data_IF_056035152077
#
_entry.id   IF_056035152077
#
_cell.length_a   1.000
_cell.length_b   1.000
_cell.length_c   1.000
_cell.angle_alpha   90.00
_cell.angle_beta   90.00
_cell.angle_gamma   90.00
#
_symmetry.space_group_name_H-M   'P 1'
#
loop_
_entity.id
_entity.type
_entity.pdbx_description
1 polymer ?
#
# COMPACT_ATOMS: atom_id res chain seq x y z
N UNK A 1 19.09 -11.00 9.84
CA UNK A 1 19.19 -11.81 11.46
C UNK A 1 19.83 -11.01 12.54
N UNK A 2 21.25 -10.63 12.35
CA UNK A 2 22.50 -9.86 13.41
C UNK A 2 21.65 -8.46 14.04
N UNK A 3 20.72 -7.73 12.99
CA UNK A 3 20.34 -6.36 12.78
C UNK A 3 18.92 -6.30 13.35
N UNK A 4 18.17 -6.99 13.15
CA UNK A 4 16.75 -7.60 13.99
C UNK A 4 16.95 -7.98 15.39
N UNK A 5 18.31 -8.83 15.53
CA UNK A 5 18.05 -9.09 16.98
C UNK A 5 18.86 -8.08 18.28
N UNK A 6 19.71 -7.11 17.19
CA UNK A 6 20.20 -6.29 18.15
C UNK A 6 19.10 -4.96 18.31
N UNK A 7 18.29 -5.16 17.42
CA UNK A 7 16.70 -4.28 17.47
C UNK A 7 16.16 -4.01 18.44
N UNK A 8 15.56 -5.81 18.95
CA UNK A 8 14.69 -6.37 19.44
C UNK A 8 15.01 -6.17 21.02
N UNK A 9 16.58 -6.46 21.49
CA UNK A 9 17.24 -6.32 22.30
C UNK A 9 17.13 -4.74 22.96
N UNK A 10 17.74 -4.07 22.27
CA UNK A 10 16.90 -2.39 22.53
C UNK A 10 16.16 -2.34 22.84
N UNK A 11 14.86 -2.53 22.15
CA UNK A 11 13.46 -2.15 22.37
C UNK A 11 13.03 -3.32 23.72
N UNK A 12 13.63 -4.25 23.53
CA UNK A 12 13.27 -4.71 25.29
C UNK A 12 13.94 -4.02 26.72
N UNK A 13 14.85 -3.59 26.54
CA UNK A 13 15.99 -3.07 27.32
C UNK A 13 14.90 -1.59 27.64
N UNK A 14 14.53 -0.74 26.31
CA UNK A 14 13.87 0.07 26.83
C UNK A 14 12.83 0.42 27.43
N UNK A 15 11.75 -1.07 27.26
CA UNK A 15 10.32 -1.20 27.14
C UNK A 15 10.70 -1.21 29.14
N UNK A 16 12.01 -2.13 29.77
CA UNK A 16 11.94 -2.37 31.15
C UNK A 16 12.59 -1.35 31.55
N UNK A 17 13.14 -0.30 31.19
CA UNK A 17 13.70 0.51 31.61
C UNK A 17 13.76 1.92 32.20
N UNK A 18 12.10 1.92 31.73
CA UNK A 18 10.98 3.19 32.84
C UNK A 18 11.53 4.69 31.96
N UNK A 19 10.51 5.63 31.78
CA UNK A 19 10.95 7.04 31.41
C UNK A 19 11.83 6.99 30.05
N UNK A 20 11.76 6.21 29.23
CA UNK A 20 12.61 6.11 28.26
C UNK A 20 11.50 6.14 27.28
N UNK A 21 10.46 6.99 27.00
CA UNK A 21 9.46 6.52 25.65
C UNK A 21 10.23 7.26 24.29
N UNK A 22 10.43 8.79 24.77
CA UNK A 22 10.82 9.60 23.47
C UNK A 22 12.48 8.78 22.86
N UNK A 23 13.03 7.83 23.89
CA UNK A 23 14.54 6.90 23.03
C UNK A 23 13.88 5.93 22.21
N UNK A 24 12.58 5.07 23.09
CA UNK A 24 12.01 4.04 22.32
C UNK A 24 11.27 4.48 21.20
N UNK A 25 10.65 5.28 20.75
CA UNK A 25 10.07 6.44 19.64
C UNK A 25 11.26 6.62 18.65
N UNK A 26 12.28 7.40 19.21
CA UNK A 26 13.13 7.32 18.07
C UNK A 26 13.71 6.08 17.47
N UNK A 27 14.17 5.13 18.02
CA UNK A 27 14.85 3.62 17.61
C UNK A 27 13.34 3.12 16.80
N UNK A 28 11.95 3.55 17.43
CA UNK A 28 11.21 3.04 16.53
C UNK A 28 10.66 3.61 14.96
N UNK A 29 11.16 4.96 15.35
CA UNK A 29 10.97 5.56 14.04
C UNK A 29 11.94 5.45 12.71
N UNK A 30 13.30 5.17 13.41
CA UNK A 30 14.57 5.06 12.29
C UNK A 30 14.32 3.37 11.76
N UNK A 31 13.48 2.54 12.63
CA UNK A 31 13.62 0.99 12.29
C UNK A 31 12.83 1.04 11.48
N UNK A 32 13.44 -0.22 10.00
CA UNK A 32 12.47 -0.46 9.23
C UNK A 32 10.87 -1.35 9.54
N UNK A 33 9.95 -0.99 9.06
CA UNK A 33 8.57 -1.82 9.70
C UNK A 33 8.26 -3.05 9.77
N UNK A 34 9.37 -3.88 9.02
CA UNK A 34 8.98 -5.35 8.67
C UNK A 34 10.11 -5.98 9.83
N UNK A 35 11.28 -5.11 10.16
CA UNK A 35 12.19 -5.29 11.49
C UNK A 35 11.33 -4.89 12.79
N UNK A 36 10.33 -3.91 12.81
CA UNK A 36 9.68 -3.33 13.79
C UNK A 36 8.41 -4.73 13.99
N UNK A 37 8.06 -4.85 12.93
CA UNK A 37 6.91 -6.24 13.36
C UNK A 37 7.41 -7.67 13.92
N UNK A 38 8.22 -7.88 13.27
CA UNK A 38 9.10 -9.05 14.13
C UNK A 38 9.45 -8.94 15.39
N UNK A 39 9.52 -7.68 15.96
CA UNK A 39 9.93 -7.56 17.47
C UNK A 39 8.26 -7.67 18.10
N UNK A 40 7.50 -7.32 17.50
CA UNK A 40 6.63 -6.95 18.09
C UNK A 40 5.69 -8.35 18.19
N UNK A 41 5.70 -9.45 17.60
CA UNK A 41 5.61 -10.34 17.37
C UNK A 41 5.79 -11.92 18.70
N UNK A 42 7.30 -11.14 19.37
CA UNK A 42 7.90 -11.77 20.59
C UNK A 42 7.36 -10.79 21.72
N UNK A 43 6.76 -9.69 21.68
CA UNK A 43 5.90 -9.05 22.75
C UNK A 43 5.06 -9.41 23.19
N UNK A 44 4.99 -9.27 24.87
CA UNK A 44 3.32 -9.28 25.33
C UNK A 44 2.60 -8.23 25.01
N UNK A 45 1.27 -8.38 24.78
CA UNK A 45 0.04 -7.24 23.87
C UNK A 45 0.13 -5.98 24.92
N UNK A 46 0.44 -5.97 26.00
CA UNK A 46 0.59 -4.95 26.53
C UNK A 46 1.57 -3.93 26.23
N UNK A 47 2.67 -4.66 25.80
CA UNK A 47 4.25 -3.91 25.53
C UNK A 47 3.70 -3.44 23.83
N UNK A 48 3.37 -4.85 23.17
CA UNK A 48 3.01 -4.31 21.55
C UNK A 48 2.31 -2.93 21.68
N UNK A 49 1.17 -2.92 22.56
CA UNK A 49 0.27 -1.41 23.20
C UNK A 49 0.93 -0.39 22.81
N UNK A 50 2.06 -0.35 23.36
CA UNK A 50 2.86 0.17 24.26
C UNK A 50 3.66 1.15 22.84
N UNK A 51 4.42 0.05 22.70
CA UNK A 51 5.26 0.26 21.23
C UNK A 51 4.52 1.05 19.99
N UNK A 52 2.93 0.12 19.50
CA UNK A 52 2.50 0.78 18.98
C UNK A 52 1.73 2.36 19.13
N UNK A 53 1.49 2.92 20.67
CA UNK A 53 1.04 4.22 20.66
C UNK A 53 2.44 5.33 20.38
N UNK A 54 3.82 4.09 20.59
CA UNK A 54 5.09 5.42 20.45
C UNK A 54 5.29 5.82 18.89
N UNK A 55 4.52 5.14 17.86
CA UNK A 55 5.07 5.53 16.95
C UNK A 55 3.93 6.15 16.05
N UNK A 56 4.82 6.96 14.62
CA UNK A 56 4.08 8.03 14.11
C UNK A 56 2.84 7.25 13.76
N UNK A 57 1.57 7.61 13.23
CA UNK A 57 0.56 6.99 12.41
C UNK A 57 1.03 6.46 10.99
N UNK A 58 2.13 7.26 10.29
CA UNK A 58 2.14 6.29 9.39
C UNK A 58 3.18 5.02 9.35
N UNK A 59 3.83 5.05 10.49
CA UNK A 59 4.95 4.07 10.54
C UNK A 59 4.39 2.86 11.42
N UNK A 60 3.33 2.98 12.02
CA UNK A 60 2.16 2.45 12.59
C UNK A 60 1.04 1.97 11.73
N UNK A 61 1.01 2.17 10.82
CA UNK A 61 0.06 1.85 9.33
C UNK A 61 1.07 1.09 9.15
N UNK A 62 2.56 1.56 8.57
CA UNK A 62 3.31 0.61 7.91
C UNK A 62 3.51 -1.26 8.42
N UNK A 63 3.81 -0.92 9.84
CA UNK A 63 4.03 -1.53 10.48
C UNK A 63 2.55 -2.89 11.15
N UNK A 64 1.40 -2.21 11.07
CA UNK A 64 0.57 -3.48 10.70
C UNK A 64 0.39 -3.99 9.45
N UNK A 65 0.74 -3.55 8.30
CA UNK A 65 1.00 -4.20 7.47
C UNK A 65 1.46 -5.01 7.11
N UNK A 66 2.58 -5.36 8.18
CA UNK A 66 3.44 -6.29 8.13
C UNK A 66 3.58 -7.65 9.07
N UNK A 67 2.24 -7.34 10.14
CA UNK A 67 1.99 -8.35 11.17
C UNK A 67 1.60 -9.60 10.68
N UNK A 68 1.33 -10.70 11.09
CA UNK A 68 0.69 -12.04 10.73
C UNK A 68 -0.71 -11.60 11.07
N UNK A 69 -1.90 -12.35 10.83
CA UNK A 69 -3.15 -11.99 11.58
C UNK A 69 -3.52 -12.27 12.74
N UNK A 70 -3.01 -13.31 13.49
CA UNK A 70 -2.96 -13.88 14.84
C UNK A 70 -2.65 -12.39 15.51
N UNK A 71 -1.38 -11.60 14.94
CA UNK A 71 -1.33 -10.50 15.94
C UNK A 71 -1.80 -9.69 16.18
N UNK A 72 -2.15 -8.94 14.39
CA UNK A 72 -3.28 -7.77 13.77
C UNK A 72 -3.80 -7.87 14.79
N UNK A 73 -4.73 -9.22 14.94
CA UNK A 73 -5.89 -9.19 15.46
C UNK A 73 -5.76 -9.16 16.97
N UNK A 74 -5.00 -9.60 17.73
CA UNK A 74 -4.38 -9.21 19.09
C UNK A 74 -4.16 -7.57 19.48
N UNK A 75 -3.49 -7.33 18.62
CA UNK A 75 -3.18 -5.79 19.06
C UNK A 75 -4.27 -4.57 18.54
N UNK A 76 -4.61 -4.76 17.49
CA UNK A 76 -5.76 -3.81 16.72
C UNK A 76 -6.98 -4.11 18.00
N UNK A 77 -7.30 -5.82 18.70
CA UNK A 77 -8.69 -5.63 19.51
C UNK A 77 -8.13 -4.63 20.95
N UNK A 78 -6.88 -5.19 21.10
CA UNK A 78 -6.12 -3.97 22.42
C UNK A 78 -5.83 -2.39 22.04
N UNK A 79 -6.26 -1.68 21.08
CA UNK A 79 -6.37 -0.84 20.98
C UNK A 79 -7.64 0.00 21.08
N UNK A 80 -7.94 1.70 21.18
CA UNK A 80 -8.81 2.09 20.48
C UNK A 80 -9.00 2.19 18.91
N UNK A 81 -10.59 1.81 18.60
CA UNK A 81 -10.67 2.33 17.25
C UNK A 81 -10.13 3.26 16.85
N UNK A 82 -10.43 4.76 17.37
CA UNK A 82 -9.63 5.58 16.82
C UNK A 82 -8.12 5.97 16.93
N UNK A 83 -7.36 5.26 17.22
CA UNK A 83 -5.70 4.79 17.43
C UNK A 83 -5.60 3.99 16.23
N UNK A 84 -6.33 3.27 15.76
CA UNK A 84 -6.19 2.49 15.00
C UNK A 84 -7.10 2.96 12.93
N UNK A 85 -7.69 3.50 13.30
CA UNK A 85 -8.29 4.60 12.31
C UNK A 85 -7.29 5.77 11.79
N UNK A 86 -6.47 6.41 13.07
CA UNK A 86 -5.52 7.06 12.43
C UNK A 86 -4.03 6.65 11.67
N UNK A 87 -3.65 5.54 12.03
CA UNK A 87 -2.83 4.48 11.29
C UNK A 87 -3.01 4.42 10.01
N UNK A 88 -4.44 3.58 9.69
CA UNK A 88 -5.17 3.31 8.67
C UNK A 88 -5.24 4.27 7.37
N UNK A 89 -5.83 5.62 7.91
CA UNK A 89 -5.28 6.53 7.34
C UNK A 89 -4.52 7.12 6.61
N UNK A 90 -2.98 6.38 6.56
CA UNK A 90 -1.69 6.53 6.51
C UNK A 90 -1.05 5.54 5.76
N UNK A 91 -2.27 4.72 5.03
CA UNK A 91 -2.24 3.10 4.77
C UNK A 91 -2.15 3.30 3.26
N UNK A 92 -1.77 2.86 2.48
CA UNK A 92 -2.48 2.47 1.09
C UNK A 92 -4.39 1.56 1.23
N UNK A 93 -4.77 1.98 0.06
CA UNK A 93 -5.99 1.15 0.43
C UNK A 93 -6.36 0.05 0.58
N UNK A 94 -5.66 -0.71 -0.45
CA UNK A 94 -5.67 -2.34 -0.59
C UNK A 94 -4.67 -2.61 0.90
N UNK A 95 -3.30 -2.59 1.24
CA UNK A 95 -3.46 -2.70 2.65
C UNK A 95 -4.15 -2.92 3.85
N UNK A 96 -4.78 -1.73 3.78
CA UNK A 96 -6.05 -1.31 4.32
C UNK A 96 -6.98 -1.99 4.70
N UNK A 97 -7.79 -2.31 3.34
CA UNK A 97 -8.13 -3.78 2.84
C UNK A 97 -8.36 -4.83 3.46
N UNK A 98 -6.99 -5.10 3.72
CA UNK A 98 -6.43 -6.47 4.22
C UNK A 98 -6.49 -6.63 5.63
N UNK A 99 -5.91 -5.70 6.08
CA UNK A 99 -6.02 -5.14 7.33
C UNK A 99 -7.37 -5.24 8.14
N UNK A 100 -8.59 -4.45 7.67
CA UNK A 100 -9.92 -4.38 7.82
C UNK A 100 -10.34 -6.11 7.38
N UNK A 101 -10.09 -6.35 6.71
CA UNK A 101 -11.12 -7.85 6.55
C UNK A 101 -10.64 -9.20 7.53
N UNK A 102 -9.26 -9.01 8.40
CA UNK A 102 -8.99 -9.86 9.39
C UNK A 102 -9.56 -9.23 10.19
N UNK A 103 -10.56 -8.22 10.63
CA UNK A 103 -10.97 -8.13 11.92
C UNK A 103 -12.26 -8.29 12.27
N UNK A 104 -13.24 -8.79 13.33
CA UNK A 104 -14.67 -8.69 13.54
C UNK A 104 -15.24 -7.66 13.06
N UNK A 105 -16.45 -8.05 12.15
CA UNK A 105 -17.23 -7.30 11.40
C UNK A 105 -17.82 -5.87 11.76
N UNK A 106 -18.18 -5.68 13.61
CA UNK A 106 -18.61 -4.71 14.07
C UNK A 106 -17.19 -3.44 14.28
N UNK A 107 -16.53 -4.05 14.70
CA UNK A 107 -14.86 -3.57 15.11
C UNK A 107 -13.92 -2.58 13.83
N UNK A 108 -14.52 -3.76 12.00
CA UNK A 108 -13.98 -3.31 10.98
C UNK A 108 -15.17 -1.58 10.90
N UNK A 109 -16.76 -2.19 10.91
CA UNK A 109 -17.35 -1.21 10.54
C UNK A 109 -17.19 0.24 11.63
N UNK A 110 -17.26 -0.03 12.30
CA UNK A 110 -16.75 1.06 13.78
C UNK A 110 -15.29 2.16 13.52
N UNK A 111 -14.45 1.65 12.57
CA UNK A 111 -12.93 1.53 12.38
C UNK A 111 -13.21 2.42 11.36
N UNK A 112 -13.87 1.85 10.08
CA UNK A 112 -13.71 2.62 8.36
C UNK A 112 -14.86 3.90 9.11
N UNK A 113 -15.67 4.00 9.60
CA UNK A 113 -16.64 5.08 10.16
C UNK A 113 -16.11 6.19 10.59
N UNK A 114 -14.50 6.17 11.50
CA UNK A 114 -13.57 7.03 11.84
C UNK A 114 -12.89 7.41 10.96
N UNK A 115 -12.45 6.65 9.99
CA UNK A 115 -11.69 7.15 8.78
C UNK A 115 -11.62 8.53 7.70
N UNK A 116 -10.83 8.98 7.03
CA UNK A 116 -11.30 10.32 6.30
C UNK A 116 -12.11 9.19 5.13
N UNK A 117 -13.24 10.02 4.83
CA UNK A 117 -14.55 9.87 4.05
C UNK A 117 -14.00 9.14 2.55
N UNK A 118 -13.24 10.09 1.84
CA UNK A 118 -12.94 9.33 0.88
C UNK A 118 -11.82 7.89 0.53
N UNK A 119 -11.09 8.04 2.03
CA UNK A 119 -10.11 6.65 2.64
C UNK A 119 -10.90 5.25 2.43
N UNK A 120 -12.18 5.39 3.63
CA UNK A 120 -13.18 4.66 3.74
C UNK A 120 -13.93 3.97 2.33
N UNK A 121 -14.28 4.58 1.56
CA UNK A 121 -14.77 4.56 0.48
C UNK A 121 -14.32 4.17 -0.21
N UNK A 122 -12.99 4.01 -1.04
CA UNK A 122 -12.16 3.23 -1.32
C UNK A 122 -11.78 1.85 -0.65
N UNK A 123 -11.72 1.81 0.39
CA UNK A 123 -11.52 0.47 0.80
C UNK A 123 -13.42 -0.08 0.75
N UNK A 124 -13.98 -0.12 0.89
CA UNK A 124 -15.27 -0.88 0.92
C UNK A 124 -15.14 -0.93 -0.36
N UNK A 125 -14.83 -0.08 -1.45
CA UNK A 125 -15.09 -0.77 -3.32
C UNK A 125 -14.02 -1.93 -2.91
N UNK A 126 -12.65 -1.89 -2.44
CA UNK A 126 -11.84 -3.06 -3.54
C UNK A 126 -12.18 -4.11 -2.19
N UNK A 127 -13.31 -4.01 -0.66
CA UNK A 127 -13.49 -5.02 -0.12
C UNK A 127 -15.13 -5.82 -0.76
N UNK A 128 -15.63 -5.06 -1.96
CA UNK A 128 -16.57 -5.82 -2.61
C UNK A 128 -15.99 -6.82 -4.03
N UNK A 129 -15.03 -6.71 -3.83
CA UNK A 129 -14.27 -7.87 -5.12
C UNK A 129 -13.93 -8.86 -4.14
N UNK A 130 -14.02 -9.86 -4.87
CA UNK A 130 -13.72 -11.67 -4.42
C UNK A 130 -12.23 -11.88 -4.05
N UNK A 131 -12.15 -12.47 -3.03
CA UNK A 131 -10.52 -12.64 -2.31
C UNK A 131 -9.82 -13.30 -3.41
N UNK A 132 -8.56 -13.38 -2.90
CA UNK A 132 -8.03 -14.23 -4.22
C UNK A 132 -7.67 -13.33 -5.76
N UNK A 133 -8.89 -12.44 -6.25
CA UNK A 133 -9.08 -11.66 -7.43
C UNK A 133 -7.74 -10.69 -7.50
N UNK A 134 -7.50 -9.97 -8.76
CA UNK A 134 -6.83 -9.20 -8.99
C UNK A 134 -7.70 -7.50 -8.77
N UNK A 135 -8.96 -7.44 -8.57
CA UNK A 135 -9.64 -6.47 -8.16
C UNK A 135 -9.56 -6.46 -6.33
N UNK A 136 -9.00 -7.42 -5.52
CA UNK A 136 -9.19 -7.59 -4.35
C UNK A 136 -7.31 -6.97 -4.10
N UNK A 137 -7.01 -7.11 -5.00
CA UNK A 137 -4.92 -7.33 -4.43
C UNK A 137 -4.43 -5.64 -4.94
N UNK A 138 -5.81 -4.90 -6.19
CA UNK A 138 -5.06 -3.74 -6.18
C UNK A 138 -5.15 -2.45 -5.46
N UNK A 139 -3.98 -1.69 -5.69
CA UNK A 139 -4.02 -0.53 -5.06
C UNK A 139 -4.96 0.91 -6.15
N UNK A 140 -6.07 1.59 -5.48
CA UNK A 140 -6.27 2.24 -6.58
C UNK A 140 -5.78 3.87 -6.41
N UNK A 141 -4.45 3.77 -5.71
CA UNK A 141 -3.44 4.74 -5.77
C UNK A 141 -2.35 4.64 -7.08
N UNK A 142 -3.19 5.38 -7.69
CA UNK A 142 -2.27 4.79 -9.18
C UNK A 142 -1.89 7.00 -10.21
N UNK A 143 -0.80 6.88 -10.59
CA UNK A 143 -0.69 7.83 -11.75
C UNK A 143 -1.56 7.70 -13.05
N UNK A 144 -2.02 8.47 -13.79
CA UNK A 144 -2.76 8.70 -14.83
C UNK A 144 -2.83 9.76 -15.67
N UNK A 145 -2.63 10.15 -16.72
CA UNK A 145 -2.81 11.09 -17.58
C UNK A 145 -3.43 10.87 -19.13
N UNK A 146 -3.68 12.13 -19.56
CA UNK A 146 -4.39 11.94 -20.69
C UNK A 146 -3.32 12.04 -22.06
N UNK A 147 -3.60 11.48 -22.78
CA UNK A 147 -2.92 10.69 -24.13
C UNK A 147 -2.43 12.08 -24.46
N UNK A 148 -3.31 13.20 -24.70
CA UNK A 148 -2.75 14.45 -25.36
C UNK A 148 -2.01 15.58 -24.55
N UNK A 149 -1.78 15.19 -23.14
CA UNK A 149 -0.92 15.71 -22.22
C UNK A 149 0.42 16.20 -22.71
N UNK A 150 0.94 17.07 -21.94
CA UNK A 150 2.60 17.39 -22.67
C UNK A 150 2.92 16.95 -21.38
N UNK A 151 4.86 16.17 -21.46
CA UNK A 151 5.72 15.95 -20.31
C UNK A 151 5.48 17.14 -18.97
N UNK A 152 4.99 17.83 -19.48
CA UNK A 152 4.91 19.39 -18.58
C UNK A 152 4.22 19.12 -17.36
N UNK A 153 3.08 19.01 -18.35
CA UNK A 153 1.69 19.23 -17.56
C UNK A 153 1.61 17.69 -17.32
N UNK A 154 1.81 16.60 -16.93
CA UNK A 154 2.15 14.99 -16.76
C UNK A 154 3.19 15.27 -15.55
N UNK A 155 4.02 15.58 -15.35
CA UNK A 155 4.69 15.80 -14.43
C UNK A 155 4.59 16.86 -13.15
N UNK A 156 3.55 18.04 -13.58
CA UNK A 156 2.76 18.77 -12.38
C UNK A 156 2.05 17.80 -11.68
N UNK A 157 1.28 16.78 -12.62
CA UNK A 157 0.17 16.10 -12.21
C UNK A 157 0.81 14.99 -11.01
N UNK A 158 2.47 14.22 -11.39
CA UNK A 158 2.80 13.74 -10.25
C UNK A 158 3.31 14.55 -9.23
N UNK A 159 3.47 15.65 -9.26
CA UNK A 159 3.52 16.68 -7.85
C UNK A 159 2.95 16.78 -7.43
N UNK A 160 1.62 16.98 -7.39
CA UNK A 160 0.22 16.76 -7.03
C UNK A 160 -0.06 15.54 -6.45
N UNK A 161 -0.10 14.39 -7.03
CA UNK A 161 -0.68 13.71 -6.76
C UNK A 161 -0.31 13.23 -5.41
N UNK A 162 -0.83 12.20 -4.42
CA UNK A 162 -0.40 11.63 -3.45
C UNK A 162 -0.13 9.99 -3.50
N UNK A 163 0.66 10.28 -4.47
CA UNK A 163 0.97 8.66 -4.60
C UNK A 163 1.86 8.50 -3.78
N UNK A 164 1.93 7.24 -2.84
CA UNK A 164 2.75 6.72 -1.92
C UNK A 164 4.22 6.46 -2.91
N UNK A 165 5.12 5.39 -2.35
CA UNK A 165 6.39 5.77 -3.01
C UNK A 165 6.51 4.78 -3.87
N UNK A 166 5.36 4.11 -4.88
CA UNK A 166 5.56 3.43 -6.19
C UNK A 166 4.92 3.81 -7.88
N UNK A 167 5.17 5.22 -7.46
CA UNK A 167 4.82 5.76 -9.02
C UNK A 167 5.93 5.45 -10.08
N UNK A 168 6.00 4.29 -10.43
CA UNK A 168 6.91 3.67 -11.36
C UNK A 168 6.60 3.73 -12.67
N UNK A 169 5.61 3.59 -13.31
CA UNK A 169 4.89 4.46 -14.44
C UNK A 169 3.96 5.51 -14.17
N UNK A 170 3.42 6.12 -15.58
CA UNK A 170 2.70 6.80 -15.58
C UNK A 170 1.65 5.99 -16.43
N UNK A 171 0.42 6.04 -16.39
CA UNK A 171 -0.42 5.64 -17.40
C UNK A 171 -1.44 6.27 -18.06
N UNK A 172 -1.56 5.81 -19.60
CA UNK A 172 -2.26 6.79 -20.36
C UNK A 172 -2.96 6.68 -20.86
N UNK A 173 -4.70 7.43 -20.47
CA UNK A 173 -5.81 6.95 -20.47
C UNK A 173 -6.17 8.12 -22.21
N UNK A 174 -7.64 7.72 -22.52
CA UNK A 174 -8.13 8.56 -23.45
C UNK A 174 -9.12 9.63 -23.02
N UNK A 175 -10.25 9.63 -23.56
CA UNK A 175 -10.90 10.84 -23.40
C UNK A 175 -12.22 9.93 -22.71
N UNK A 176 -12.41 8.66 -22.34
CA UNK A 176 -13.00 7.32 -21.78
C UNK A 176 -12.67 6.93 -20.35
N UNK A 177 -11.41 7.33 -20.49
CA UNK A 177 -10.65 6.79 -19.31
C UNK A 177 -10.22 5.27 -19.39
N UNK A 178 -10.05 4.99 -21.01
CA UNK A 178 -9.79 3.34 -21.26
C UNK A 178 -7.55 3.63 -21.16
N UNK A 179 -7.36 2.67 -20.51
CA UNK A 179 -6.18 2.40 -20.75
C UNK A 179 -5.58 2.63 -22.08
N UNK A 180 -4.81 3.44 -22.59
CA UNK A 180 -4.06 3.49 -23.67
C UNK A 180 -2.24 3.62 -24.29
N UNK A 181 -2.01 3.08 -22.84
CA UNK A 181 -0.52 3.04 -22.71
C UNK A 181 0.43 3.24 -21.46
N UNK A 182 1.50 3.33 -21.39
CA UNK A 182 2.03 3.87 -20.29
C UNK A 182 3.27 4.64 -20.40
N UNK A 183 3.91 5.56 -19.49
CA UNK A 183 5.49 6.02 -19.66
C UNK A 183 5.96 6.11 -18.52
N UNK A 184 7.05 4.81 -18.78
CA UNK A 184 8.57 4.97 -17.32
C UNK A 184 8.49 6.14 -16.55
N UNK A 185 8.23 6.61 -15.92
CA UNK A 185 9.05 7.59 -15.16
C UNK A 185 9.99 8.17 -15.34
N UNK A 186 11.25 7.36 -15.38
CA UNK A 186 12.48 8.38 -16.20
C UNK A 186 12.19 8.14 -17.80
N UNK A 187 11.55 7.65 -18.50
CA UNK A 187 11.16 7.99 -19.65
C UNK A 187 11.18 9.79 -19.84
N UNK A 188 9.77 9.68 -18.86
CA UNK A 188 9.09 11.04 -18.69
C UNK A 188 10.17 12.27 -18.09
N UNK A 189 10.83 12.01 -17.57
CA UNK A 189 11.78 12.81 -16.75
C UNK A 189 12.82 13.35 -17.49
N UNK A 190 13.50 12.54 -18.69
CA UNK A 190 14.56 12.34 -19.79
C UNK A 190 13.57 13.40 -20.85
N UNK A 191 12.37 13.70 -21.21
CA UNK A 191 11.67 13.96 -22.42
C UNK A 191 11.90 15.31 -22.12
N UNK A 192 11.43 16.44 -23.26
CA UNK A 192 11.39 17.35 -23.39
C UNK A 192 10.19 18.32 -23.26
N UNK A 193 9.57 18.75 -22.31
CA UNK A 193 8.46 19.31 -21.23
C UNK A 193 7.40 19.73 -21.90
N UNK A 194 7.81 20.05 -23.64
CA UNK A 194 6.66 20.06 -24.69
C UNK A 194 6.37 19.01 -25.29
N UNK A 195 6.84 17.91 -24.98
CA UNK A 195 6.66 16.70 -25.79
C UNK A 195 5.59 16.16 -25.41
N UNK A 196 4.28 16.01 -26.69
CA UNK A 196 3.13 14.97 -26.59
C UNK A 196 3.41 13.66 -25.81
N UNK A 197 2.59 13.63 -24.11
CA UNK A 197 2.55 11.71 -23.96
C UNK A 197 2.70 10.93 -25.10
N UNK A 198 1.39 10.94 -25.97
CA UNK A 198 1.56 10.28 -27.27
C UNK A 198 2.34 9.64 -27.84
N UNK A 199 3.67 10.60 -27.92
CA UNK A 199 4.78 10.59 -28.64
C UNK A 199 5.59 9.75 -27.73
N UNK A 200 5.74 9.98 -26.66
CA UNK A 200 6.76 8.60 -25.88
C UNK A 200 6.10 7.57 -25.12
N UNK A 201 4.76 7.15 -24.84
CA UNK A 201 4.32 6.00 -24.37
C UNK A 201 4.22 4.56 -25.49
N UNK A 202 4.09 4.14 -24.21
CA UNK A 202 4.44 2.61 -24.98
C UNK A 202 3.34 2.15 -24.98
N UNK A 203 2.65 1.38 -26.08
CA UNK A 203 1.33 0.92 -26.46
C UNK A 203 1.02 -0.42 -25.98
N UNK A 204 2.28 -1.13 -25.74
CA UNK A 204 2.01 -3.00 -25.44
C UNK A 204 2.04 -2.48 -23.83
N UNK A 205 0.74 -2.69 -22.86
CA UNK A 205 0.66 -2.97 -21.91
C UNK A 205 -0.46 -3.77 -21.36
N UNK A 206 0.78 -5.06 -20.91
CA UNK A 206 -0.13 -5.99 -20.10
C UNK A 206 -0.80 -5.64 -18.98
N UNK A 207 -2.21 -5.85 -18.82
CA UNK A 207 -3.34 -5.67 -18.30
C UNK A 207 -3.86 -6.80 -17.83
N UNK A 208 -4.73 -6.72 -16.43
CA UNK A 208 -5.43 -7.77 -16.13
C UNK A 208 -7.13 -7.43 -15.70
N UNK A 209 -7.90 -8.28 -15.81
CA UNK A 209 -9.32 -7.56 -15.15
C UNK A 209 -9.09 -7.68 -13.44
N UNK A 210 -10.28 -7.10 -13.54
CA UNK A 210 -11.00 -7.17 -11.41
C UNK A 210 -10.83 -9.15 -11.75
N UNK A 211 -11.52 -9.64 -12.08
CA UNK A 211 -11.97 -11.05 -11.68
C UNK A 211 -10.71 -11.94 -11.84
N UNK A 212 -9.52 -11.35 -12.67
CA UNK A 212 -8.54 -11.99 -12.93
C UNK A 212 -7.62 -12.91 -11.36
N UNK A 213 -7.43 -14.26 -11.43
CA UNK A 213 -7.08 -14.36 -10.27
C UNK A 213 -5.53 -14.05 -10.04
N UNK A 214 -5.51 -14.28 -8.36
CA UNK A 214 -3.99 -13.53 -8.02
C UNK A 214 -2.67 -14.06 -8.68
N UNK A 215 -2.96 -15.72 -8.82
CA UNK A 215 -1.64 -16.71 -9.29
C UNK A 215 -1.33 -16.33 -10.68
N UNK A 216 -2.76 -16.20 -11.57
CA UNK A 216 -2.81 -15.38 -12.68
C UNK A 216 -1.54 -14.31 -12.71
N UNK A 217 -1.81 -13.38 -12.19
CA UNK A 217 -1.24 -11.91 -12.01
C UNK A 217 -0.37 -12.37 -11.85
N UNK A 218 0.15 -13.15 -10.71
CA UNK A 218 1.49 -13.26 -9.84
C UNK A 218 2.42 -14.08 -11.61
N UNK A 219 1.72 -14.83 -12.36
CA UNK A 219 2.48 -15.92 -13.14
C UNK A 219 3.26 -14.74 -14.29
N UNK A 220 1.66 -13.73 -14.83
CA UNK A 220 2.01 -12.50 -15.34
C UNK A 220 3.54 -11.52 -15.16
N UNK A 221 3.09 -11.57 -13.96
CA UNK A 221 4.27 -10.74 -13.48
C UNK A 221 5.58 -11.18 -13.70
N UNK A 222 5.94 -12.79 -13.52
CA UNK A 222 7.08 -13.04 -13.13
C UNK A 222 7.48 -13.89 -14.90
N UNK A 223 6.03 -13.85 -15.55
CA UNK A 223 6.75 -14.11 -17.19
C UNK A 223 7.00 -13.03 -18.00
N UNK A 224 6.71 -11.45 -17.80
CA UNK A 224 7.10 -10.56 -18.33
C UNK A 224 8.28 -9.38 -17.66
N UNK A 225 8.97 -9.96 -16.45
CA UNK A 225 9.74 -9.39 -15.31
C UNK A 225 8.14 -7.77 -15.00
N UNK A 226 7.26 -7.57 -14.91
CA UNK A 226 6.73 -6.38 -15.30
C UNK A 226 7.10 -5.78 -12.93
N UNK A 227 7.11 -4.61 -12.97
CA UNK A 227 7.14 -4.14 -11.50
C UNK A 227 5.90 -3.74 -11.04
N UNK A 228 4.98 -3.72 -11.86
CA UNK A 228 3.40 -2.93 -11.80
C UNK A 228 2.36 -3.83 -13.01
N UNK A 229 1.67 -3.87 -12.58
CA UNK A 229 0.21 -4.29 -13.47
C UNK A 229 -1.13 -3.50 -13.51
N UNK A 230 -0.84 -2.89 -14.12
CA UNK A 230 -2.60 -1.93 -14.06
C UNK A 230 -3.44 -3.06 -14.37
N UNK A 231 -4.78 -2.39 -13.71
CA UNK A 231 -6.06 -2.92 -13.42
C UNK A 231 -7.23 -2.67 -14.26
N UNK A 232 -7.92 -3.67 -14.90
CA UNK A 232 -9.28 -3.26 -16.22
C UNK A 232 -10.10 -2.95 -15.68
N UNK A 233 -11.19 -2.62 -16.03
CA UNK A 233 -12.78 -3.57 -16.04
C UNK A 233 -13.09 -3.86 -17.18
N UNK A 234 -14.18 -4.40 -17.54
CA UNK A 234 -14.55 -5.20 -18.63
C UNK A 234 -14.27 -4.48 -20.25
N UNK A 235 -14.39 -2.85 -19.92
CA UNK A 235 -14.52 -1.66 -21.01
C UNK A 235 -12.72 -1.04 -21.12
N UNK A 236 -12.18 -1.79 -20.48
CA UNK A 236 -10.66 -1.38 -20.62
C UNK A 236 -10.33 0.22 -19.64
N UNK A 237 -11.57 0.18 -18.49
CA UNK A 237 -10.79 1.67 -17.82
C UNK A 237 -10.15 1.13 -16.69
N UNK A 238 -8.92 2.06 -16.61
CA UNK A 238 -8.55 2.28 -15.22
C UNK A 238 -9.03 2.16 -14.17
N UNK A 239 -8.65 0.99 -13.30
CA UNK A 239 -9.63 1.18 -12.03
C UNK A 239 -8.03 1.06 -11.15
N UNK A 240 -7.03 0.18 -10.76
CA UNK A 240 -6.13 0.44 -9.99
C UNK A 240 -4.47 -0.33 -10.69
N UNK A 241 -3.80 -0.81 -9.68
CA UNK A 241 -2.94 -0.55 -10.22
C UNK A 241 -2.14 -2.04 -9.08
N UNK A 242 -1.09 -3.58 -9.37
CA UNK A 242 -1.13 -4.01 -8.77
C UNK A 242 0.55 -4.19 -8.16
N UNK A 243 0.97 -4.30 -7.37
CA UNK A 243 2.46 -3.78 -7.18
C UNK A 243 3.74 -5.31 -7.49
N UNK A 244 4.69 -5.31 -7.40
CA UNK A 244 5.35 -6.86 -7.53
C UNK A 244 5.66 -6.99 -5.98
N UNK A 245 5.70 -6.41 -5.22
CA UNK A 245 5.34 -6.65 -3.88
C UNK A 245 4.16 -7.29 -3.08
N UNK A 246 3.42 -6.75 -3.90
CA UNK A 246 1.36 -7.69 -3.61
C UNK A 246 1.84 -8.90 -4.38
N UNK A 247 2.31 -9.14 -5.42
CA UNK A 247 2.70 -10.45 -6.08
C UNK A 247 3.57 -11.41 -5.46
N UNK A 248 4.45 -10.82 -4.66
CA UNK A 248 5.88 -11.41 -3.81
C UNK A 248 5.17 -12.03 -2.69
N UNK A 249 3.59 -11.34 -2.15
CA UNK A 249 3.11 -12.10 -0.67
C UNK A 249 2.20 -13.07 -1.80
N UNK A 250 1.15 -13.37 -2.64
CA UNK A 250 0.68 -14.21 -3.00
C UNK A 250 1.75 -15.22 -3.51
N UNK A 251 2.97 -15.30 -3.80
CA UNK A 251 3.69 -16.30 -4.49
C UNK A 251 3.91 -17.67 -2.95
N UNK A 252 4.45 -16.01 -1.84
CA UNK A 252 4.32 -17.17 -0.32
C UNK A 252 3.70 -17.99 0.53
N UNK A 253 2.30 -17.41 0.15
CA UNK A 253 0.82 -18.26 0.74
C UNK A 253 0.64 -19.51 -0.27
#
# INVERSE_FOLDING_TARGET
MEETERLGESIKDLLLGGGRDERLAHVLEEAHPADVSRVIRELPVEDQVRVFRLMSPQHAGAVLAELDDPVLRGLVGSLDEAEVSRALDRMPSDDVADVVDELPKEQAEEILDLMEEEKAEEVQELLEYDEGTAGRLMSPEFVAVHEQATVAQALEHIRKAKTGDGAFYVYVVDDHDHLVGFVPLHRLLAAEPGTSIHAIRSEDVESVTVGTDQEEVARLVQHYNLIQVPVVDATRRLLGTIGVDDVIDVIRE
#
